data_IF_799018164770
#
_entry.id   IF_799018164770
#
_cell.length_a   1.000
_cell.length_b   1.000
_cell.length_c   1.000
_cell.angle_alpha   90.00
_cell.angle_beta   90.00
_cell.angle_gamma   90.00
#
_symmetry.space_group_name_H-M   'P 1'
#
loop_
_entity.id
_entity.type
_entity.pdbx_description
1 polymer ?
#
# COMPACT_ATOMS: atom_id res chain seq x y z
N UNK A 1 6.75 -29.58 -31.50
CA UNK A 1 7.90 -28.76 -31.66
C UNK A 1 7.44 -27.81 -30.34
N UNK A 2 7.15 -28.04 -29.04
CA UNK A 2 6.65 -27.27 -28.11
C UNK A 2 7.93 -26.36 -27.86
N UNK A 3 7.58 -25.09 -28.15
CA UNK A 3 8.45 -23.85 -27.61
C UNK A 3 7.91 -23.59 -26.34
N UNK A 4 9.27 -23.39 -25.23
CA UNK A 4 8.74 -23.57 -24.07
C UNK A 4 9.43 -22.29 -23.93
N UNK A 5 8.78 -20.99 -24.00
CA UNK A 5 8.98 -19.46 -23.90
C UNK A 5 8.83 -19.42 -22.48
N UNK A 6 10.24 -19.57 -22.07
CA UNK A 6 10.86 -18.48 -20.59
C UNK A 6 10.33 -17.30 -20.59
N UNK A 7 9.22 -17.41 -19.52
CA UNK A 7 8.84 -16.27 -19.25
C UNK A 7 9.72 -15.33 -18.81
N UNK A 8 10.31 -14.60 -19.02
CA UNK A 8 11.78 -13.54 -18.57
C UNK A 8 11.13 -12.86 -17.16
N UNK A 9 11.86 -13.50 -15.92
CA UNK A 9 11.80 -12.80 -14.81
C UNK A 9 12.04 -11.60 -14.45
N UNK A 10 10.43 -10.76 -15.13
CA UNK A 10 10.27 -9.08 -14.84
C UNK A 10 11.27 -8.88 -13.77
N UNK A 11 12.08 -7.86 -13.48
CA UNK A 11 13.02 -7.55 -12.62
C UNK A 11 12.26 -6.65 -12.11
N UNK A 12 12.27 -6.40 -10.20
CA UNK A 12 11.56 -5.23 -9.29
C UNK A 12 11.80 -4.03 -10.17
N UNK A 13 10.83 -3.53 -9.78
CA UNK A 13 10.78 -1.82 -11.12
C UNK A 13 11.08 -1.21 -10.03
N UNK A 14 11.17 -1.52 -8.59
CA UNK A 14 11.47 -0.40 -7.38
C UNK A 14 13.39 -0.58 -7.52
N UNK A 15 13.89 -1.63 -7.75
CA UNK A 15 15.21 -1.43 -7.87
C UNK A 15 15.96 -0.76 -8.59
N UNK A 16 15.08 -0.76 -9.72
CA UNK A 16 16.15 0.29 -10.99
C UNK A 16 15.85 1.75 -10.63
N UNK A 17 15.28 2.04 -10.12
CA UNK A 17 14.99 3.66 -9.63
C UNK A 17 15.79 3.94 -9.01
N UNK A 18 16.86 5.33 -9.42
CA UNK A 18 17.92 6.02 -8.40
C UNK A 18 17.10 6.39 -7.67
N UNK A 19 17.59 6.83 -6.26
CA UNK A 19 17.39 7.41 -4.80
C UNK A 19 17.67 8.61 -5.22
N UNK A 20 18.36 9.34 -6.17
CA UNK A 20 17.80 10.39 -6.90
C UNK A 20 16.55 11.34 -7.35
N UNK A 21 15.79 10.05 -7.80
CA UNK A 21 14.92 10.30 -8.76
C UNK A 21 13.50 10.35 -7.42
N UNK A 22 13.27 8.81 -6.67
CA UNK A 22 12.74 9.42 -5.61
C UNK A 22 13.01 10.72 -4.47
N UNK A 23 14.07 11.12 -4.51
CA UNK A 23 14.08 12.68 -3.86
C UNK A 23 13.70 13.80 -4.84
N UNK A 24 13.79 13.40 -5.74
CA UNK A 24 13.39 14.22 -6.92
C UNK A 24 11.44 14.23 -6.92
N UNK A 25 10.97 12.82 -6.68
CA UNK A 25 9.48 13.11 -6.57
C UNK A 25 9.03 13.51 -5.40
N UNK A 26 9.76 13.44 -4.51
CA UNK A 26 9.24 13.57 -3.07
C UNK A 26 9.58 15.62 -2.73
N UNK A 27 10.79 16.21 -4.11
CA UNK A 27 10.52 17.84 -4.53
C UNK A 27 9.17 17.96 -4.66
N UNK A 28 8.85 16.98 -5.75
CA UNK A 28 7.76 17.44 -6.65
C UNK A 28 6.36 17.66 -5.74
N UNK A 29 6.57 16.59 -4.55
CA UNK A 29 5.29 16.45 -3.54
C UNK A 29 5.17 17.88 -3.01
N UNK A 30 6.35 18.36 -2.62
CA UNK A 30 6.31 19.37 -1.79
C UNK A 30 6.17 20.75 -2.55
N UNK A 31 6.56 20.91 -3.78
CA UNK A 31 6.17 21.87 -4.83
C UNK A 31 4.35 21.64 -5.10
N UNK A 32 3.90 20.90 -5.36
CA UNK A 32 2.58 20.82 -5.86
C UNK A 32 1.35 20.65 -4.56
N UNK A 33 1.83 20.57 -2.92
CA UNK A 33 0.98 20.30 -1.78
C UNK A 33 1.47 21.39 -0.42
N UNK A 34 2.63 22.22 -1.05
CA UNK A 34 3.36 22.67 -0.20
C UNK A 34 4.44 21.97 0.73
N UNK A 35 5.11 22.40 1.35
CA UNK A 35 6.39 21.84 2.41
C UNK A 35 5.31 20.93 3.18
N UNK A 36 5.92 19.75 3.45
CA UNK A 36 5.88 19.05 4.46
C UNK A 36 6.47 19.50 5.92
N UNK A 37 5.42 19.02 7.04
CA UNK A 37 6.01 19.35 8.20
C UNK A 37 7.57 18.73 8.51
N UNK A 38 7.74 19.39 9.40
CA UNK A 38 9.44 18.87 9.59
C UNK A 38 9.55 17.73 10.37
N UNK A 39 8.45 16.90 11.10
CA UNK A 39 8.66 15.53 11.37
C UNK A 39 8.46 14.96 9.63
N UNK A 40 7.38 14.97 9.22
CA UNK A 40 7.53 14.32 8.04
C UNK A 40 8.53 14.46 6.70
N UNK A 41 9.10 15.23 6.43
CA UNK A 41 10.46 15.58 5.83
C UNK A 41 11.52 15.19 6.54
N UNK A 42 12.02 14.74 7.87
CA UNK A 42 12.74 13.76 8.58
C UNK A 42 12.21 12.76 8.30
N UNK A 43 10.95 12.06 8.24
CA UNK A 43 11.13 10.85 8.48
C UNK A 43 10.77 10.26 6.59
N UNK A 44 10.91 10.99 5.45
CA UNK A 44 11.03 11.07 4.07
C UNK A 44 12.44 10.65 3.63
N UNK A 45 12.82 12.01 4.52
CA UNK A 45 14.87 11.31 4.17
C UNK A 45 15.73 10.33 4.84
N UNK A 46 14.59 9.47 5.73
CA UNK A 46 15.11 8.21 6.75
C UNK A 46 14.90 7.22 5.68
N UNK A 47 13.79 7.19 4.99
CA UNK A 47 12.99 6.50 3.72
C UNK A 47 13.60 6.04 3.04
N UNK A 48 14.96 7.82 2.06
CA UNK A 48 15.88 7.66 1.06
C UNK A 48 16.81 6.89 1.72
N UNK A 49 17.25 7.13 2.73
CA UNK A 49 18.84 6.51 3.22
C UNK A 49 18.48 5.26 3.24
N UNK A 50 17.22 4.70 3.91
CA UNK A 50 17.09 2.93 3.76
C UNK A 50 16.98 2.40 2.38
N UNK A 51 16.30 2.95 1.77
CA UNK A 51 16.11 2.67 0.11
C UNK A 51 17.19 2.85 -0.54
N UNK A 52 18.46 4.02 -0.28
CA UNK A 52 19.66 3.55 -1.09
C UNK A 52 20.19 2.35 -0.63
N UNK A 53 20.27 1.64 1.01
CA UNK A 53 20.74 0.13 1.33
C UNK A 53 20.18 -0.47 0.80
N UNK A 54 19.15 -0.87 0.38
CA UNK A 54 17.94 -2.14 0.16
C UNK A 54 17.69 -2.17 -1.28
N UNK A 55 17.68 -1.59 -1.88
CA UNK A 55 17.45 -1.16 -3.40
C UNK A 55 18.37 -2.02 -4.28
N UNK A 56 19.47 -1.87 -3.99
CA UNK A 56 20.46 -2.76 -4.68
C UNK A 56 20.67 -4.54 -4.29
N UNK A 57 19.57 -4.99 -3.19
CA UNK A 57 19.52 -6.68 -2.85
C UNK A 57 18.28 -7.05 -2.83
N UNK A 58 16.81 -5.70 -2.84
CA UNK A 58 15.57 -6.08 -2.42
C UNK A 58 14.86 -5.12 -3.42
N UNK A 59 13.36 -5.73 -3.87
CA UNK A 59 12.79 -5.07 -4.98
C UNK A 59 11.61 -4.99 -4.31
N UNK A 60 10.77 -3.99 -4.66
CA UNK A 60 9.54 -3.48 -4.43
C UNK A 60 9.25 -3.19 -2.53
N UNK A 61 10.24 -2.58 -2.31
CA UNK A 61 10.57 -2.26 -0.95
C UNK A 61 9.71 -0.79 -0.79
N UNK A 62 9.82 0.14 -1.60
CA UNK A 62 9.21 1.55 -1.52
C UNK A 62 8.10 1.96 -2.90
N UNK A 63 6.68 2.03 -2.13
CA UNK A 63 5.95 2.16 -3.14
C UNK A 63 5.37 3.68 -2.59
N UNK A 64 5.23 4.62 -3.26
CA UNK A 64 4.25 6.03 -3.35
C UNK A 64 2.84 5.69 -3.42
N UNK A 65 2.55 6.28 -3.00
CA UNK A 65 0.67 6.11 -3.69
C UNK A 65 0.16 7.60 -4.33
N UNK A 66 -0.63 7.49 -5.26
CA UNK A 66 -1.59 8.68 -4.98
C UNK A 66 -3.31 8.54 -4.66
N UNK A 67 -4.19 9.50 -3.75
CA UNK A 67 -5.35 8.66 -2.73
C UNK A 67 -5.88 9.86 -3.30
N UNK A 68 -7.33 9.47 -3.51
CA UNK A 68 -8.58 10.40 -3.47
C UNK A 68 -9.27 9.36 -2.79
N UNK A 69 -9.85 10.79 -1.38
CA UNK A 69 -11.21 10.59 -0.75
C UNK A 69 -11.95 11.75 -0.75
N UNK A 70 -13.86 11.18 -0.94
CA UNK A 70 -14.84 12.34 -1.28
C UNK A 70 -15.68 11.68 -2.54
N UNK A 71 -16.73 12.08 -2.60
CA UNK A 71 -17.44 12.16 -3.89
C UNK A 71 -17.36 12.66 -4.87
N UNK A 72 -16.67 11.87 -6.36
CA UNK A 72 -16.20 13.14 -7.06
C UNK A 72 -17.30 13.74 -7.84
N UNK A 73 -16.64 15.17 -8.39
CA UNK A 73 -17.75 16.35 -8.39
C UNK A 73 -18.16 17.32 -7.66
N UNK A 74 -17.72 16.74 -6.13
CA UNK A 74 -18.01 18.00 -5.08
C UNK A 74 -17.40 18.51 -5.07
N UNK A 75 -17.31 20.25 -4.10
CA UNK A 75 -16.42 20.58 -3.80
C UNK A 75 -15.83 19.53 -2.23
N UNK A 76 -14.68 19.59 -2.29
CA UNK A 76 -13.44 18.72 -1.24
C UNK A 76 -13.26 17.60 -1.57
N UNK A 77 -13.52 17.29 -3.19
CA UNK A 77 -12.67 15.62 -3.50
C UNK A 77 -11.23 16.29 -3.12
N UNK A 78 -10.30 15.47 -2.36
CA UNK A 78 -8.98 15.97 -2.18
C UNK A 78 -7.95 14.49 -3.08
N UNK A 79 -7.06 15.30 -4.08
CA UNK A 79 -6.52 14.05 -3.86
C UNK A 79 -5.00 14.80 -3.01
N UNK A 80 -4.26 13.19 -2.45
CA UNK A 80 -2.93 13.54 -1.81
C UNK A 80 -2.00 12.85 -2.62
N UNK A 81 -0.89 13.33 -2.50
CA UNK A 81 0.45 12.46 -2.79
C UNK A 81 1.53 12.21 -1.81
N UNK A 82 1.41 12.52 -0.94
CA UNK A 82 2.19 12.43 0.06
C UNK A 82 1.58 11.28 0.88
N UNK A 83 1.96 10.43 0.60
CA UNK A 83 1.38 8.84 0.78
C UNK A 83 2.49 7.61 0.33
N UNK A 84 2.92 7.26 1.63
CA UNK A 84 4.10 5.85 0.99
C UNK A 84 3.70 4.79 1.97
N UNK A 85 4.15 3.57 1.08
CA UNK A 85 4.74 2.47 2.17
C UNK A 85 6.20 2.13 2.04
N UNK A 86 7.18 1.39 3.17
CA UNK A 86 8.06 1.49 2.90
C UNK A 86 8.46 -0.17 3.65
N UNK A 87 8.86 -1.20 2.90
CA UNK A 87 9.22 -2.56 3.08
C UNK A 87 10.24 -2.97 3.97
N UNK A 88 10.70 -3.34 4.96
CA UNK A 88 12.30 -3.70 6.19
C UNK A 88 12.60 -5.24 5.94
N UNK A 89 12.87 -5.28 4.47
CA UNK A 89 13.13 -6.91 3.66
C UNK A 89 14.34 -7.58 4.94
N UNK A 90 14.64 -6.59 5.07
CA UNK A 90 16.35 -7.38 5.78
C UNK A 90 16.24 -7.95 7.28
N UNK A 91 15.13 -7.53 8.15
CA UNK A 91 14.16 -8.04 9.07
C UNK A 91 14.18 -8.96 9.66
N UNK A 92 14.62 -10.06 8.96
CA UNK A 92 14.62 -11.84 9.28
C UNK A 92 16.00 -12.02 9.82
N UNK A 93 16.90 -11.79 8.59
CA UNK A 93 18.35 -11.48 8.95
C UNK A 93 18.94 -10.83 10.42
N UNK A 94 18.31 -9.41 9.90
CA UNK A 94 18.67 -8.91 11.25
C UNK A 94 17.57 -8.07 11.78
N UNK A 95 16.73 -8.81 12.58
CA UNK A 95 15.52 -8.42 13.45
C UNK A 95 16.23 -7.18 14.35
N UNK A 96 17.31 -6.23 14.89
CA UNK A 96 17.89 -5.65 15.69
C UNK A 96 17.52 -4.33 15.12
N UNK A 97 18.53 -4.21 13.67
CA UNK A 97 18.53 -3.61 12.81
C UNK A 97 17.33 -2.90 12.18
N UNK A 98 16.61 -4.06 11.47
CA UNK A 98 15.14 -3.55 11.12
C UNK A 98 14.51 -2.86 12.28
N UNK A 99 14.28 -3.37 13.86
CA UNK A 99 13.63 -2.61 14.43
C UNK A 99 13.99 -0.95 15.01
N UNK A 100 15.41 -1.09 15.14
CA UNK A 100 15.99 0.32 14.88
C UNK A 100 15.62 1.01 13.88
N UNK A 101 15.67 0.21 12.89
CA UNK A 101 14.64 1.22 11.16
C UNK A 101 13.73 1.54 11.94
N UNK A 102 12.84 0.99 11.56
CA UNK A 102 11.17 1.60 12.44
C UNK A 102 11.60 2.06 13.31
N UNK A 103 11.93 2.04 14.37
CA UNK A 103 12.05 3.29 15.46
C UNK A 103 12.70 4.45 15.17
N UNK A 104 13.57 4.74 13.19
CA UNK A 104 14.40 5.95 12.94
C UNK A 104 13.30 6.66 12.16
N UNK A 105 12.66 5.53 11.82
CA UNK A 105 11.49 6.30 10.48
C UNK A 105 10.31 6.97 11.90
N UNK A 106 9.98 6.35 12.42
CA UNK A 106 8.65 7.13 13.52
C UNK A 106 8.90 7.91 14.93
N UNK A 107 10.38 7.96 14.77
CA UNK A 107 10.88 9.12 16.04
C UNK A 107 10.63 10.25 15.73
N UNK A 108 10.39 11.27 14.60
CA UNK A 108 9.83 12.44 14.59
C UNK A 108 8.21 12.76 15.12
N UNK A 109 7.72 11.47 15.19
CA UNK A 109 6.35 11.52 15.40
C UNK A 109 6.03 11.64 16.82
N UNK A 110 6.90 11.35 17.94
CA UNK A 110 6.62 11.63 19.47
C UNK A 110 7.08 10.36 19.94
N UNK A 111 6.93 9.99 21.23
CA UNK A 111 7.03 8.66 22.21
C UNK A 111 5.71 8.03 21.95
N UNK A 112 4.86 8.34 22.29
CA UNK A 112 3.43 7.89 22.05
C UNK A 112 3.59 6.72 20.49
N UNK A 113 4.07 7.24 19.63
CA UNK A 113 4.12 6.17 18.36
C UNK A 113 4.91 5.52 18.49
N UNK A 114 6.25 6.00 19.14
CA UNK A 114 7.51 4.74 19.33
C UNK A 114 7.44 3.72 20.09
N UNK A 115 5.82 3.97 21.27
CA UNK A 115 5.34 2.48 22.29
C UNK A 115 4.63 1.98 21.49
N UNK A 116 4.24 1.91 20.03
CA UNK A 116 3.44 1.53 18.84
C UNK A 116 4.69 0.54 18.02
N UNK A 117 5.67 1.54 17.86
CA UNK A 117 6.59 0.50 16.93
C UNK A 117 7.18 -0.57 18.18
N UNK A 118 7.79 -0.66 19.24
CA UNK A 118 7.81 -1.37 19.95
C UNK A 118 6.85 -2.36 20.18
N UNK A 119 5.68 -2.22 20.29
CA UNK A 119 5.02 -3.21 20.18
C UNK A 119 4.81 -3.96 18.87
N UNK A 120 4.64 -3.05 17.53
CA UNK A 120 4.66 -3.74 16.82
C UNK A 120 6.39 -4.50 16.17
N UNK A 121 7.42 -4.22 16.50
CA UNK A 121 8.57 -4.57 16.67
C UNK A 121 8.67 -6.04 17.52
N UNK A 122 8.50 -5.82 18.44
CA UNK A 122 8.07 -7.44 18.95
C UNK A 122 7.43 -8.19 18.46
N UNK A 123 6.13 -8.27 18.05
CA UNK A 123 5.24 -9.13 17.37
C UNK A 123 6.23 -9.47 16.04
N UNK A 124 6.59 -8.83 15.12
CA UNK A 124 7.43 -8.78 14.44
C UNK A 124 8.81 -9.69 14.12
N UNK A 125 8.87 -10.10 15.26
CA UNK A 125 9.78 -11.48 15.76
C UNK A 125 9.34 -12.95 15.22
N UNK A 126 7.84 -12.61 15.47
CA UNK A 126 7.24 -14.35 15.81
C UNK A 126 7.88 -14.97 14.11
N UNK A 127 7.63 -16.08 14.12
CA UNK A 127 8.24 -16.60 13.06
C UNK A 127 7.55 -16.64 11.98
N UNK A 128 5.83 -16.54 12.13
CA UNK A 128 5.06 -16.39 10.75
C UNK A 128 4.92 -14.99 10.20
N UNK A 129 5.84 -13.98 10.79
CA UNK A 129 6.27 -12.48 9.98
C UNK A 129 6.83 -12.80 9.03
N UNK A 130 6.58 -12.39 7.59
CA UNK A 130 7.64 -12.26 7.08
C UNK A 130 8.43 -10.92 7.14
N UNK A 131 7.76 -9.31 7.44
CA UNK A 131 8.60 -8.46 7.51
C UNK A 131 7.77 -7.64 8.24
N UNK A 132 8.49 -6.37 8.74
CA UNK A 132 7.12 -5.00 9.00
C UNK A 132 7.20 -4.20 8.01
N UNK A 133 6.29 -3.38 7.67
CA UNK A 133 6.34 -2.13 6.85
C UNK A 133 5.89 -1.10 7.53
N UNK A 134 6.29 0.18 7.36
CA UNK A 134 6.18 1.07 7.64
C UNK A 134 5.38 1.98 6.74
N UNK A 135 4.23 3.07 6.66
CA UNK A 135 3.25 3.73 6.10
C UNK A 135 3.09 4.73 6.59
N UNK A 136 2.75 5.84 5.49
CA UNK A 136 3.04 7.15 6.06
C UNK A 136 1.94 7.61 4.99
N UNK A 137 0.89 8.53 6.01
CA UNK A 137 -0.06 9.22 5.02
C UNK A 137 -0.21 10.71 5.06
N UNK A 138 0.16 11.94 4.70
CA UNK A 138 -0.20 12.82 5.18
C UNK A 138 -1.18 13.84 3.74
N UNK A 139 -2.28 13.43 4.66
CA UNK A 139 -2.98 13.91 4.36
C UNK A 139 -3.52 16.24 4.48
N UNK A 140 -2.64 16.08 4.76
CA UNK A 140 -2.22 17.95 5.39
C UNK A 140 -2.68 17.92 6.82
N UNK A 141 -3.00 19.40 7.35
CA UNK A 141 -3.35 19.81 8.77
C UNK A 141 -4.68 18.84 9.88
N UNK A 142 -3.84 18.32 10.37
CA UNK A 142 -4.36 17.28 11.21
C UNK A 142 -4.72 15.91 10.69
N UNK A 143 -4.71 15.57 9.17
CA UNK A 143 -4.94 14.63 8.65
C UNK A 143 -3.66 13.47 8.52
N UNK A 144 -2.59 13.76 9.28
CA UNK A 144 -1.24 12.84 9.55
C UNK A 144 -1.63 11.88 9.80
N UNK A 145 -1.29 10.69 9.20
CA UNK A 145 -1.52 9.53 9.92
C UNK A 145 -0.29 8.40 9.50
N UNK A 146 0.30 7.83 10.65
CA UNK A 146 1.09 6.62 10.37
C UNK A 146 0.52 5.70 10.09
N UNK A 147 1.30 4.50 9.79
CA UNK A 147 1.09 3.39 9.76
C UNK A 147 1.87 2.23 9.82
N UNK A 148 1.45 0.92 10.59
CA UNK A 148 2.36 -0.02 11.00
C UNK A 148 1.95 -0.94 10.87
N UNK A 149 2.75 -2.16 9.38
CA UNK A 149 1.94 -3.25 9.07
C UNK A 149 2.89 -4.58 9.51
N UNK A 150 2.41 -5.63 9.60
CA UNK A 150 3.22 -6.88 9.70
C UNK A 150 2.52 -7.73 7.98
N UNK A 151 3.50 -7.99 7.75
CA UNK A 151 3.35 -8.61 6.63
C UNK A 151 3.25 -10.16 7.08
N UNK A 152 2.43 -11.20 7.04
CA UNK A 152 2.40 -12.51 7.22
C UNK A 152 2.96 -13.23 5.97
N UNK A 153 4.16 -14.16 6.82
CA UNK A 153 4.55 -15.43 5.40
C UNK A 153 3.65 -16.33 5.06
N UNK A 154 3.20 -16.51 4.02
CA UNK A 154 2.46 -17.49 3.38
C UNK A 154 2.41 -19.11 3.98
N UNK A 155 1.06 -19.18 4.50
CA UNK A 155 1.12 -20.59 5.52
C UNK A 155 0.66 -20.00 6.49
N UNK A 156 0.80 -18.92 7.33
CA UNK A 156 0.95 -18.37 8.41
C UNK A 156 0.11 -18.92 9.39
N UNK A 157 -1.46 -18.94 8.52
CA UNK A 157 -2.84 -19.92 8.78
C UNK A 157 -3.32 -19.23 10.43
N UNK A 158 -3.71 -20.33 11.17
CA UNK A 158 -4.01 -19.86 12.43
C UNK A 158 -2.67 -18.98 13.40
N UNK A 159 -1.85 -19.35 13.33
CA UNK A 159 -0.35 -18.98 13.91
C UNK A 159 -0.78 -17.31 13.61
N UNK A 160 -0.63 -16.84 12.39
CA UNK A 160 -0.92 -15.94 12.01
C UNK A 160 -2.37 -14.99 12.84
N UNK A 161 -3.31 -15.50 12.32
CA UNK A 161 -4.48 -14.89 12.98
C UNK A 161 -4.24 -14.53 14.59
N UNK A 162 -3.86 -15.88 15.26
CA UNK A 162 -3.49 -15.53 16.68
C UNK A 162 -2.56 -14.36 17.17
N UNK A 163 -1.71 -14.44 16.35
CA UNK A 163 -0.64 -13.12 16.44
C UNK A 163 -1.73 -11.98 16.36
N UNK A 164 -2.00 -11.48 15.05
CA UNK A 164 -2.97 -10.43 15.18
C UNK A 164 -3.74 -10.58 16.11
N UNK A 165 -4.40 -11.13 16.99
CA UNK A 165 -5.71 -10.97 17.75
C UNK A 165 -5.30 -10.72 19.03
N UNK A 166 -3.82 -11.53 19.43
CA UNK A 166 -3.16 -10.64 20.29
C UNK A 166 -2.44 -8.72 20.24
N UNK A 167 -1.69 -8.70 19.08
CA UNK A 167 -1.35 -7.45 18.48
C UNK A 167 -2.90 -6.14 18.42
N UNK A 168 -3.52 -6.76 18.77
CA UNK A 168 -5.35 -6.11 18.18
C UNK A 168 -5.84 -6.04 19.68
N UNK A 169 -5.69 -7.07 20.74
CA UNK A 169 -6.99 -7.37 21.57
C UNK A 169 -8.13 -7.68 21.30
N UNK A 170 -8.31 -8.06 20.07
CA UNK A 170 -9.42 -8.26 19.88
C UNK A 170 -9.61 -9.81 19.14
N UNK A 171 -10.48 -10.68 19.16
CA UNK A 171 -11.20 -11.49 18.86
C UNK A 171 -11.43 -11.83 16.75
N UNK A 172 -10.49 -12.81 16.42
CA UNK A 172 -10.55 -12.37 14.55
C UNK A 172 -11.16 -14.33 14.83
N UNK A 173 -10.97 -15.26 15.08
CA UNK A 173 -11.17 -16.32 14.95
C UNK A 173 -12.63 -16.79 14.69
N UNK A 174 -12.95 -17.08 13.15
CA UNK A 174 -14.36 -17.42 12.94
C UNK A 174 -14.87 -16.38 12.25
N UNK A 175 -14.20 -15.03 12.50
CA UNK A 175 -14.84 -13.67 11.24
C UNK A 175 -14.48 -13.60 10.31
N UNK A 176 -12.94 -14.32 10.49
CA UNK A 176 -12.48 -14.18 8.87
C UNK A 176 -13.09 -14.49 7.82
N UNK A 177 -12.74 -14.54 6.65
CA UNK A 177 -13.56 -14.95 5.13
C UNK A 177 -12.94 -16.68 5.17
N UNK A 178 -13.94 -17.67 5.25
CA UNK A 178 -13.14 -18.98 4.67
C UNK A 178 -12.11 -19.27 3.98
N UNK A 179 -12.49 -18.26 2.45
CA UNK A 179 -11.53 -18.26 1.28
C UNK A 179 -10.59 -17.17 1.59
N UNK A 180 -9.41 -17.69 1.52
CA UNK A 180 -8.01 -16.21 1.59
C UNK A 180 -7.20 -16.45 2.47
N UNK A 181 -5.99 -16.25 2.53
CA UNK A 181 -4.91 -16.02 3.61
C UNK A 181 -4.86 -14.58 4.18
N UNK A 182 -4.97 -14.66 5.50
CA UNK A 182 -4.49 -13.26 6.05
C UNK A 182 -3.30 -13.10 5.79
N UNK A 183 -2.46 -11.88 4.97
CA UNK A 183 -1.10 -11.69 4.71
C UNK A 183 -0.29 -10.41 4.99
N UNK A 184 -1.57 -9.35 5.64
CA UNK A 184 -0.98 -8.36 6.36
C UNK A 184 -1.72 -8.19 7.06
N UNK A 185 -1.40 -7.64 8.07
CA UNK A 185 -2.33 -6.35 9.38
C UNK A 185 -1.86 -5.03 9.16
N UNK A 186 -2.36 -4.19 8.98
CA UNK A 186 -2.06 -2.28 9.47
C UNK A 186 -2.63 -1.96 10.57
N UNK A 187 -1.61 -1.52 11.21
CA UNK A 187 -2.20 -0.81 12.06
C UNK A 187 -2.53 0.95 12.16
N UNK A 188 -3.42 1.31 11.69
CA UNK A 188 -3.46 3.39 11.50
C UNK A 188 -3.56 3.45 12.80
N UNK A 189 -2.10 4.53 12.74
CA UNK A 189 -2.25 5.49 13.90
C UNK A 189 -2.73 6.67 13.57
N UNK A 190 -2.83 7.68 14.56
CA UNK A 190 -3.40 8.93 14.20
C UNK A 190 -1.98 9.80 14.82
N UNK A 191 -2.21 11.24 14.35
CA UNK A 191 -1.24 12.48 14.82
C UNK A 191 -1.01 12.18 16.22
N UNK A 192 -1.02 11.53 17.29
CA UNK A 192 -0.99 11.55 18.73
C UNK A 192 -0.37 10.53 18.75
N UNK A 193 0.11 9.57 17.79
CA UNK A 193 0.04 7.99 18.00
C UNK A 193 -0.89 6.83 18.44
N UNK A 194 -2.07 7.86 18.89
CA UNK A 194 -3.18 6.83 19.48
C UNK A 194 -3.61 6.12 17.72
N UNK A 195 -4.19 4.39 18.44
CA UNK A 195 -4.39 3.67 17.27
C UNK A 195 -6.02 3.80 17.16
N UNK A 196 -6.16 4.53 15.89
CA UNK A 196 -7.21 4.98 15.12
C UNK A 196 -7.94 3.67 14.72
N UNK A 197 -6.98 2.78 13.86
CA UNK A 197 -8.15 1.54 13.70
C UNK A 197 -6.95 0.27 12.78
N UNK A 198 -7.52 -0.65 12.70
CA UNK A 198 -6.55 -1.55 11.55
C UNK A 198 -7.61 -1.91 11.11
N UNK A 199 -6.04 -2.49 9.56
CA UNK A 199 -6.51 -2.79 8.26
C UNK A 199 -6.09 -4.44 8.16
N UNK A 200 -7.00 -5.55 7.91
CA UNK A 200 -6.73 -7.10 7.72
C UNK A 200 -6.79 -7.05 6.43
N UNK A 201 -5.56 -7.93 5.80
CA UNK A 201 -5.90 -7.68 4.08
C UNK A 201 -5.95 -9.35 3.65
N UNK A 202 -6.98 -10.00 3.71
CA UNK A 202 -7.12 -11.28 2.73
C UNK A 202 -6.63 -11.34 1.78
N UNK A 203 -5.81 -12.25 0.85
CA UNK A 203 -5.07 -12.86 -0.12
C UNK A 203 -5.51 -13.56 -0.82
N UNK A 204 -5.79 -13.36 -2.21
CA UNK A 204 -6.26 -14.42 -2.64
C UNK A 204 -5.45 -14.26 -4.19
N UNK A 205 -4.55 -15.72 -4.74
CA UNK A 205 -3.63 -15.61 -5.13
C UNK A 205 -4.37 -16.40 -7.14
N UNK A 206 -4.07 -15.93 -7.94
CA UNK A 206 -4.34 -16.17 -9.04
C UNK A 206 -5.85 -16.78 -9.61
N UNK A 207 -6.91 -15.57 -9.00
CA UNK A 207 -7.88 -16.00 -8.70
C UNK A 207 -8.91 -15.74 -10.23
N UNK A 208 -10.17 -16.31 -10.46
CA UNK A 208 -10.76 -15.76 -12.08
C UNK A 208 -11.27 -14.60 -11.45
N UNK A 209 -11.51 -13.46 -12.17
CA UNK A 209 -12.35 -12.24 -11.83
C UNK A 209 -13.67 -12.35 -11.47
N UNK A 210 -14.59 -13.10 -11.84
CA UNK A 210 -15.83 -14.00 -11.52
C UNK A 210 -15.64 -13.84 -9.77
N UNK A 211 -14.67 -15.36 -9.61
CA UNK A 211 -14.61 -15.58 -8.57
C UNK A 211 -13.99 -14.77 -7.66
N UNK A 212 -13.16 -13.57 -8.00
CA UNK A 212 -13.16 -12.34 -6.94
C UNK A 212 -14.02 -11.59 -6.52
N UNK A 213 -14.70 -11.51 -7.26
CA UNK A 213 -16.25 -10.73 -6.91
C UNK A 213 -17.19 -11.61 -6.31
N UNK A 214 -16.99 -12.71 -6.27
CA UNK A 214 -17.86 -13.21 -5.41
C UNK A 214 -17.57 -13.69 -3.67
N UNK A 215 -15.89 -13.62 -4.05
CA UNK A 215 -15.49 -13.95 -2.33
C UNK A 215 -15.23 -12.54 -2.27
N UNK A 216 -14.84 -11.73 -2.39
CA UNK A 216 -14.55 -10.38 -2.02
C UNK A 216 -15.85 -9.38 -1.91
N UNK A 217 -16.43 -9.33 -2.71
CA UNK A 217 -17.46 -8.50 -3.43
C UNK A 217 -17.78 -7.52 -4.54
N UNK A 218 -18.57 -7.24 -4.78
CA UNK A 218 -18.58 -6.68 -6.24
C UNK A 218 -18.06 -5.01 -5.80
N UNK A 219 -17.08 -4.40 -7.08
CA UNK A 219 -16.47 -3.42 -7.31
C UNK A 219 -16.31 -2.61 -8.84
N UNK A 220 -16.99 -1.34 -8.64
CA UNK A 220 -16.35 -0.94 -10.33
C UNK A 220 -15.22 -0.77 -11.04
N UNK A 221 -14.14 -1.38 -9.87
CA UNK A 221 -13.16 -1.81 -10.86
C UNK A 221 -13.06 -3.36 -11.16
N UNK A 222 -13.87 -4.33 -10.40
CA UNK A 222 -14.10 -5.47 -11.14
C UNK A 222 -14.57 -5.47 -12.35
N UNK A 223 -15.50 -4.93 -12.23
CA UNK A 223 -16.71 -4.54 -13.63
C UNK A 223 -15.61 -3.76 -15.11
N UNK A 224 -15.07 -2.98 -14.81
CA UNK A 224 -13.63 -2.39 -15.48
C UNK A 224 -12.75 -3.25 -16.06
N UNK A 225 -12.52 -4.29 -14.91
CA UNK A 225 -11.19 -5.04 -15.69
C UNK A 225 -12.09 -6.22 -16.60
N UNK A 226 -13.00 -5.97 -16.48
CA UNK A 226 -13.61 -7.32 -17.07
C UNK A 226 -14.18 -7.08 -18.15
N UNK A 227 -14.49 -5.56 -18.46
CA UNK A 227 -14.81 -4.68 -19.65
C UNK A 227 -13.61 -4.79 -20.61
N UNK A 228 -12.16 -4.63 -20.00
CA UNK A 228 -10.88 -4.75 -20.87
C UNK A 228 -10.88 -6.25 -20.77
N UNK A 229 -11.73 -6.87 -20.88
CA UNK A 229 -11.15 -8.79 -21.21
C UNK A 229 -10.35 -8.86 -20.09
N UNK A 230 -9.99 -8.97 -18.88
CA UNK A 230 -9.37 -9.49 -17.95
C UNK A 230 -10.09 -10.82 -17.26
N UNK A 231 -9.61 -11.54 -17.72
CA UNK A 231 -9.96 -12.82 -16.77
C UNK A 231 -9.76 -13.49 -15.32
N UNK A 232 -8.55 -13.08 -15.66
CA UNK A 232 -7.68 -13.58 -14.21
C UNK A 232 -6.64 -12.69 -13.46
N UNK A 233 -6.33 -12.45 -12.17
CA UNK A 233 -6.20 -12.08 -11.66
C UNK A 233 -5.29 -12.52 -10.67
N UNK A 234 -3.71 -11.96 -10.62
CA UNK A 234 -2.85 -12.91 -10.26
C UNK A 234 -2.78 -12.49 -8.42
N UNK A 235 -3.05 -11.27 -7.96
CA UNK A 235 -3.01 -11.17 -6.77
C UNK A 235 -4.70 -9.57 -6.16
N UNK A 236 -5.71 -10.23 -5.43
CA UNK A 236 -6.20 -9.47 -4.92
C UNK A 236 -6.12 -9.34 -3.73
N UNK A 237 -6.09 -8.47 -3.05
CA UNK A 237 -6.56 -8.30 -1.35
C UNK A 237 -7.65 -7.98 -1.20
N UNK A 238 -8.89 -8.89 -0.34
CA UNK A 238 -9.65 -8.03 0.24
C UNK A 238 -9.15 -7.02 1.72
N UNK A 239 -9.69 -6.34 1.76
CA UNK A 239 -8.87 -5.65 2.90
C UNK A 239 -10.34 -5.30 3.70
N UNK A 240 -10.50 -5.44 5.05
CA UNK A 240 -11.44 -5.83 6.15
C UNK A 240 -10.82 -4.37 6.83
N UNK A 241 -11.92 -3.50 7.85
CA UNK A 241 -11.11 -2.97 8.80
C UNK A 241 -12.42 -3.12 9.59
N UNK A 242 -11.24 -2.67 11.19
CA UNK A 242 -11.76 -2.39 12.50
C UNK A 242 -11.48 -1.27 13.03
N UNK A 243 -12.82 -0.32 13.28
CA UNK A 243 -12.80 0.70 13.74
C UNK A 243 -13.63 0.67 15.00
N UNK A 244 -12.47 0.08 16.05
CA UNK A 244 -12.98 0.19 17.50
C UNK A 244 -12.60 -1.29 18.10
N UNK A 245 -13.25 -1.77 19.82
CA UNK A 245 -12.22 -3.01 20.00
C UNK A 245 -13.55 -3.95 19.45
N UNK A 246 -14.48 -3.75 18.88
CA UNK A 246 -15.15 -5.19 18.50
C UNK A 246 -15.57 -5.24 16.86
N UNK A 247 -14.83 -6.06 16.94
CA UNK A 247 -14.38 -7.03 15.41
C UNK A 247 -15.81 -6.91 14.75
N UNK A 248 -17.10 -6.33 14.87
CA UNK A 248 -18.20 -6.34 13.94
C UNK A 248 -17.79 -6.29 12.71
N UNK A 249 -17.13 -5.54 12.39
CA UNK A 249 -16.85 -4.74 11.12
C UNK A 249 -15.84 -5.92 9.74
N UNK A 250 -15.67 -7.37 10.67
CA UNK A 250 -14.23 -8.02 10.01
C UNK A 250 -15.19 -8.81 8.62
N UNK A 251 -16.47 -9.18 8.89
CA UNK A 251 -16.60 -10.37 7.91
C UNK A 251 -16.87 -10.35 6.60
N UNK A 252 -17.07 -8.89 6.08
CA UNK A 252 -16.65 -8.06 4.47
C UNK A 252 -15.90 -7.07 4.49
N UNK A 253 -15.27 -7.95 3.15
CA UNK A 253 -14.02 -6.49 2.78
C UNK A 253 -14.86 -5.30 2.50
N UNK A 254 -14.43 -3.89 3.05
CA UNK A 254 -14.58 -2.78 2.42
C UNK A 254 -13.91 -1.85 1.54
N UNK A 255 -12.75 -2.70 1.49
CA UNK A 255 -12.04 -2.10 0.31
C UNK A 255 -11.51 -3.45 -0.59
N UNK A 256 -10.98 -3.14 -1.77
CA UNK A 256 -10.42 -3.91 -2.57
C UNK A 256 -8.92 -3.20 -3.23
N UNK A 257 -7.40 -4.61 -3.11
CA UNK A 257 -6.36 -3.62 -3.74
C UNK A 257 -6.01 -5.10 -4.71
N UNK A 258 -5.40 -4.43 -5.75
CA UNK A 258 -5.56 -5.02 -6.86
C UNK A 258 -4.19 -4.97 -7.46
N UNK A 259 -3.20 -6.07 -7.58
CA UNK A 259 -2.14 -6.15 -8.09
C UNK A 259 -2.16 -5.73 -10.10
N UNK A 260 -1.56 -4.91 -10.08
CA UNK A 260 -1.70 -4.71 -11.73
C UNK A 260 -0.28 -4.88 -12.71
N UNK A 261 0.24 -5.59 -12.56
CA UNK A 261 1.78 -5.41 -13.23
C UNK A 261 1.16 -6.36 -14.01
N UNK A 262 0.87 -7.60 -13.92
CA UNK A 262 0.37 -8.66 -14.64
C UNK A 262 -1.23 -8.48 -15.76
N UNK A 263 -1.94 -7.35 -15.22
CA UNK A 263 -2.51 -6.93 -15.98
C UNK A 263 -2.72 -6.21 -17.49
N UNK A 264 -1.86 -6.50 -18.07
CA UNK A 264 -1.04 -5.38 -18.84
C UNK A 264 -1.71 -4.30 -19.01
N UNK A 265 -2.00 -3.53 -17.96
CA UNK A 265 -2.92 -2.46 -18.21
C UNK A 265 -1.89 -0.93 -17.68
N UNK A 266 -1.87 0.07 -19.02
CA UNK A 266 -1.67 1.11 -19.01
C UNK A 266 -2.14 2.12 -18.48
N UNK A 267 -1.57 3.44 -18.19
CA UNK A 267 -1.90 4.86 -17.37
C UNK A 267 -3.16 5.11 -18.43
N UNK A 268 -2.82 5.04 -19.70
CA UNK A 268 -3.85 5.25 -20.28
C UNK A 268 -5.56 4.32 -20.53
N UNK A 269 -4.96 2.72 -20.03
CA UNK A 269 -6.69 1.67 -19.83
C UNK A 269 -6.98 2.11 -18.56
N UNK A 270 -6.46 2.72 -17.70
CA UNK A 270 -6.82 3.08 -16.21
C UNK A 270 -7.50 3.89 -16.09
N UNK A 271 -6.99 5.34 -17.00
CA UNK A 271 -7.64 6.46 -17.50
C UNK A 271 -9.23 6.60 -17.89
N UNK A 272 -9.28 5.70 -18.97
CA UNK A 272 -10.89 5.70 -19.33
C UNK A 272 -11.33 4.57 -18.44
N UNK A 273 -10.94 3.95 -17.71
CA UNK A 273 -11.37 2.08 -17.01
C UNK A 273 -12.08 2.61 -16.12
N UNK A 274 -11.24 4.18 -15.46
CA UNK A 274 -11.91 4.42 -14.06
C UNK A 274 -12.17 6.09 -14.39
N UNK A 275 -13.65 6.24 -15.28
CA UNK A 275 -14.27 7.62 -15.31
C UNK A 275 -14.18 8.47 -14.23
N UNK A 276 -14.78 7.37 -13.26
CA UNK A 276 -13.86 7.60 -11.62
C UNK A 276 -12.73 9.14 -10.96
N UNK A 277 -11.49 8.33 -12.13
CA UNK A 277 -10.67 8.84 -11.78
C UNK A 277 -9.83 9.75 -12.80
N UNK A 278 -10.75 10.00 -13.79
CA UNK A 278 -10.76 11.02 -14.88
C UNK A 278 -10.16 12.13 -14.48
N UNK A 279 -10.79 13.03 -13.30
CA UNK A 279 -10.25 14.16 -12.98
C UNK A 279 -8.21 14.03 -12.58
N UNK A 280 -7.93 13.08 -12.07
CA UNK A 280 -7.24 12.66 -11.47
C UNK A 280 -5.71 12.32 -12.59
N UNK A 281 -6.11 11.28 -13.34
CA UNK A 281 -5.25 10.59 -14.33
C UNK A 281 -5.78 11.52 -15.16
N UNK A 282 -6.52 12.16 -15.74
CA UNK A 282 -6.23 12.90 -17.12
C UNK A 282 -5.61 14.51 -17.16
N UNK A 283 -5.71 15.30 -18.23
CA UNK A 283 -4.95 16.45 -18.63
C UNK A 283 -4.99 17.37 -17.00
N UNK A 284 -4.07 18.10 -16.52
CA UNK A 284 -3.56 19.08 -15.29
C UNK A 284 -4.19 18.22 -13.80
N UNK A 285 -4.74 16.74 -14.37
CA UNK A 285 -4.73 16.26 -12.60
C UNK A 285 -3.36 15.98 -11.64
N UNK A 286 -3.40 15.25 -11.17
CA UNK A 286 -2.15 14.72 -9.78
C UNK A 286 -1.49 14.24 -10.72
N UNK A 287 -1.66 12.83 -11.39
CA UNK A 287 -1.02 11.69 -11.70
C UNK A 287 -0.46 12.85 -13.52
N UNK A 288 -0.99 13.39 -13.94
CA UNK A 288 -0.37 14.55 -15.09
C UNK A 288 0.57 15.58 -14.19
N UNK A 289 0.54 16.26 -13.70
CA UNK A 289 1.02 17.07 -12.49
C UNK A 289 2.63 16.72 -12.63
N UNK A 290 2.62 15.56 -11.73
CA UNK A 290 3.72 14.29 -11.49
C UNK A 290 4.45 14.09 -13.33
N UNK A 291 3.74 13.62 -13.79
CA UNK A 291 4.32 13.30 -15.11
C UNK A 291 5.01 14.43 -15.93
N UNK A 292 4.82 15.70 -16.02
CA UNK A 292 4.82 16.94 -16.18
C UNK A 292 6.35 17.23 -15.29
N UNK A 293 6.60 17.12 -14.11
CA UNK A 293 7.89 16.99 -13.47
C UNK A 293 8.85 16.18 -13.58
N UNK A 294 8.64 15.19 -14.87
CA UNK A 294 9.24 14.17 -15.25
C UNK A 294 9.49 13.18 -14.59
N UNK A 295 8.44 12.96 -13.54
CA UNK A 295 8.82 11.43 -13.07
C UNK A 295 7.64 10.29 -14.20
N UNK A 296 8.56 9.48 -14.55
CA UNK A 296 7.88 8.26 -14.98
C UNK A 296 6.75 7.33 -14.32
N UNK A 297 6.29 7.40 -14.32
CA UNK A 297 5.39 6.64 -13.29
C UNK A 297 4.97 5.50 -13.75
N UNK A 298 4.52 3.94 -13.15
CA UNK A 298 4.51 2.42 -13.00
C UNK A 298 3.22 2.45 -12.76
N UNK A 299 2.13 2.13 -12.93
CA UNK A 299 1.30 1.35 -12.11
C UNK A 299 1.48 0.30 -11.31
N UNK A 300 1.39 0.06 -9.69
CA UNK A 300 1.63 -1.36 -9.09
C UNK A 300 0.45 -2.00 -8.89
N UNK A 301 -0.11 -1.47 -8.00
CA UNK A 301 -1.27 -1.81 -7.74
C UNK A 301 -2.43 -0.56 -7.27
N UNK A 302 -3.82 -0.89 -6.99
CA UNK A 302 -5.07 -0.18 -7.33
C UNK A 302 -5.94 -0.53 -6.13
N UNK A 303 -6.44 0.35 -5.02
CA UNK A 303 -7.33 0.04 -4.00
C UNK A 303 -8.88 0.56 -4.10
N UNK A 304 -9.50 0.59 -4.40
CA UNK A 304 -11.39 0.90 -4.79
C UNK A 304 -12.34 0.33 -3.04
N UNK A 305 -12.85 0.79 -2.79
CA UNK A 305 -13.68 0.44 -1.77
C UNK A 305 -14.87 -0.46 -1.95
N UNK A 306 -15.73 -1.39 -1.54
CA UNK A 306 -16.83 -2.50 -1.65
C UNK A 306 -17.81 -1.85 -2.01
N UNK A 307 -18.25 -2.08 -3.23
CA UNK A 307 -19.72 -1.34 -3.21
C UNK A 307 -20.28 0.21 -3.18
N UNK A 308 -18.82 1.03 -3.47
CA UNK A 308 -19.05 2.51 -3.39
C UNK A 308 -17.99 2.99 -4.57
N UNK A 309 -17.67 4.26 -4.58
CA UNK A 309 -16.77 5.14 -5.78
C UNK A 309 -16.40 6.24 -5.05
N UNK A 310 -16.21 6.24 -3.91
CA UNK A 310 -15.39 7.36 -2.77
C UNK A 310 -14.55 7.79 -2.68
N UNK A 311 -13.82 6.19 -2.83
CA UNK A 311 -12.09 6.41 -2.64
C UNK A 311 -11.99 5.80 -4.08
N UNK A 312 -10.32 6.36 -4.11
CA UNK A 312 -9.47 5.56 -4.64
C UNK A 312 -8.17 5.73 -4.05
N UNK A 313 -7.32 4.28 -4.22
CA UNK A 313 -5.74 4.92 -3.89
C UNK A 313 -4.80 4.00 -4.86
N UNK A 314 -3.62 4.45 -5.47
CA UNK A 314 -2.69 3.97 -6.46
C UNK A 314 -1.88 4.04 -6.27
N UNK A 315 -1.41 3.00 -6.39
CA UNK A 315 0.36 2.65 -6.24
C UNK A 315 1.23 2.52 -7.42
N UNK A 316 2.44 3.66 -7.47
CA UNK A 316 3.00 3.20 -8.36
C UNK A 316 4.67 3.05 -7.71
N UNK A 317 5.58 3.20 -8.75
CA UNK A 317 7.07 3.02 -8.47
C UNK A 317 7.38 3.85 -10.01
N UNK A 318 8.74 4.09 -9.56
CA UNK A 318 9.26 5.09 -10.81
C UNK A 318 9.60 4.20 -11.81
N UNK A 319 9.53 4.04 -13.50
CA UNK A 319 10.25 3.67 -14.23
C UNK A 319 11.48 4.12 -14.70
N UNK A 320 12.49 3.21 -15.04
CA UNK A 320 13.71 3.15 -14.65
C UNK A 320 14.46 3.43 -16.93
N UNK A 321 14.09 4.60 -16.90
CA UNK A 321 15.06 4.85 -17.99
C UNK A 321 14.78 6.52 -17.94
N UNK A 322 16.36 7.08 -17.54
CA UNK A 322 16.80 8.13 -17.61
C UNK A 322 17.16 7.93 -18.74
N UNK A 323 16.22 8.46 -20.01
CA UNK A 323 17.04 8.78 -21.94
C UNK A 323 17.84 9.40 -20.99
N UNK A 324 19.07 9.20 -21.73
CA UNK A 324 20.04 9.60 -22.21
C UNK A 324 20.32 11.07 -22.95
#
# INVERSE_FOLDING_TARGET
>A
MSGNQATAAHEPLSRNAPVEAYRALFAAWARLEGEPAPAVARSLEQVLALFAADRGRYGDVLEPSLSWEGRQGREGARCTQRRLSYALPGFRADPEGGALALRALCAPFGEAVLAQVERVARAARHPVVAQPLFGLADDGPGGLRLKLYLQLRDGAGAAGVALVERLLGARLAGTLPARGALHLVGLDLGPHGQLVGAKLYVRHVRVGLRAAMEQVGPAALFEALAAAGCRQLREVLGIHRIDGPEAAGVAQAVEIDVALEDTGLSWGTLRTLLPAAAHVLGEGGALARLEAEGARLVPRRLSTPVGRDDKLNLYYVLATEIAR
#
